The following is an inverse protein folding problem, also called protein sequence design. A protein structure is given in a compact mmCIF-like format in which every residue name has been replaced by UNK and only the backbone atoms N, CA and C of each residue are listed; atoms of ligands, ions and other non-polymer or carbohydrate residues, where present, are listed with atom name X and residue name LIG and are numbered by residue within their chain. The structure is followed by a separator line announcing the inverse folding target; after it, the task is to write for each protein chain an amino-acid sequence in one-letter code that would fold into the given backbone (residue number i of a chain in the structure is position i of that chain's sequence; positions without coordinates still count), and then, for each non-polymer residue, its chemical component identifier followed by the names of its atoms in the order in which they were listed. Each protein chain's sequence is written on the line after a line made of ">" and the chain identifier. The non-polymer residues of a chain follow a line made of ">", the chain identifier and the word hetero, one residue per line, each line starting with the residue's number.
data_IF_884084369944
#
_entry.id   IF_884084369944
#
_cell.length_a   1.000
_cell.length_b   1.000
_cell.length_c   1.000
_cell.angle_alpha   90.00
_cell.angle_beta   90.00
_cell.angle_gamma   90.00
#
_symmetry.space_group_name_H-M   'P 1'
#
loop_
_entity.id
_entity.type
_entity.pdbx_description
1 polymer ?
#
# COMPACT_ATOMS: atom_id res chain seq x y z
N UNK A 1 17.22 2.18 28.43
CA UNK A 1 16.28 1.19 28.47
C UNK A 1 17.01 -0.11 28.21
N UNK A 2 16.39 -1.34 29.15
CA UNK A 2 17.06 -2.47 29.01
C UNK A 2 16.11 -4.00 28.46
N UNK A 3 15.83 -4.32 27.62
CA UNK A 3 14.82 -5.51 27.32
C UNK A 3 14.87 -6.47 28.32
N UNK A 4 14.36 -6.47 29.18
CA UNK A 4 13.99 -7.98 30.04
C UNK A 4 13.26 -9.08 29.30
N UNK A 5 12.37 -9.10 28.91
CA UNK A 5 11.77 -10.22 27.76
C UNK A 5 11.28 -9.67 26.38
N UNK A 6 11.15 -10.75 25.57
CA UNK A 6 10.49 -11.01 24.25
C UNK A 6 9.35 -12.16 24.26
N UNK A 7 8.14 -11.44 23.80
CA UNK A 7 7.42 -13.04 23.69
C UNK A 7 6.87 -12.90 22.21
N UNK A 8 6.34 -13.82 21.42
CA UNK A 8 5.52 -13.87 20.69
C UNK A 8 4.02 -13.75 20.88
N UNK A 9 3.42 -12.63 20.54
CA UNK A 9 1.51 -12.35 20.24
C UNK A 9 0.98 -13.11 21.66
N UNK A 10 1.47 -12.64 22.87
CA UNK A 10 0.79 -12.97 24.27
C UNK A 10 -0.76 -12.27 23.96
N UNK A 11 -1.38 -13.28 24.96
CA UNK A 11 -2.81 -13.11 24.89
C UNK A 11 -2.84 -11.66 25.80
N UNK A 12 -1.96 -11.99 26.96
CA UNK A 12 -2.22 -10.42 27.92
C UNK A 12 -0.84 -10.23 27.99
N UNK A 13 -0.79 -9.18 26.76
CA UNK A 13 0.14 -8.11 27.06
C UNK A 13 0.94 -7.46 28.10
N UNK A 14 2.62 -7.34 28.30
CA UNK A 14 2.33 -6.99 29.44
C UNK A 14 2.92 -5.11 29.61
N UNK A 15 2.95 -4.90 28.35
CA UNK A 15 2.90 -3.40 27.94
C UNK A 15 2.86 -3.37 26.52
N UNK A 16 2.74 -2.17 26.38
CA UNK A 16 1.93 -1.47 24.70
C UNK A 16 3.59 -1.09 23.43
N UNK A 17 4.49 -1.85 24.09
CA UNK A 17 5.98 -1.82 23.00
C UNK A 17 5.75 -3.26 22.37
N UNK A 18 5.52 -3.38 20.86
CA UNK A 18 5.95 -4.30 19.26
C UNK A 18 6.91 -4.13 19.05
N UNK A 19 7.31 -5.18 18.86
CA UNK A 19 8.39 -5.13 17.87
C UNK A 19 8.15 -5.15 16.02
N UNK A 20 8.76 -4.43 15.65
CA UNK A 20 8.32 -3.90 14.40
C UNK A 20 8.89 -4.22 13.09
N UNK A 21 9.19 -5.73 13.51
CA UNK A 21 9.73 -6.38 12.19
C UNK A 21 11.27 -6.18 11.54
N UNK A 22 11.92 -4.74 12.12
CA UNK A 22 13.23 -4.29 11.68
C UNK A 22 14.38 -5.01 12.23
N UNK A 23 15.77 -5.43 11.75
CA UNK A 23 16.62 -6.22 12.86
C UNK A 23 17.61 -6.13 12.44
N UNK A 24 18.97 -5.53 13.18
CA UNK A 24 20.03 -5.73 12.28
C UNK A 24 20.72 -6.82 13.46
N UNK A 25 21.19 -7.81 12.70
CA UNK A 25 21.83 -8.93 13.54
C UNK A 25 23.22 -9.55 12.99
N UNK A 26 23.96 -10.56 13.70
CA UNK A 26 25.23 -10.22 14.01
C UNK A 26 25.32 -11.52 13.57
N UNK A 27 26.41 -12.40 12.73
CA UNK A 27 26.28 -13.51 11.99
C UNK A 27 26.48 -14.98 13.87
N UNK A 28 26.29 -14.44 14.90
CA UNK A 28 25.97 -15.61 16.35
C UNK A 28 24.59 -15.80 16.10
N UNK A 29 23.84 -14.51 15.71
CA UNK A 29 22.46 -15.08 15.27
C UNK A 29 21.94 -16.52 14.99
N UNK A 30 22.98 -16.82 14.15
CA UNK A 30 22.54 -18.37 13.01
C UNK A 30 22.91 -19.41 13.89
N UNK A 31 23.59 -19.05 15.04
CA UNK A 31 24.13 -20.10 15.76
C UNK A 31 22.70 -20.34 16.91
N UNK A 32 21.85 -19.48 16.66
CA UNK A 32 20.80 -19.88 17.68
C UNK A 32 19.15 -20.59 17.48
N UNK A 33 19.45 -20.63 15.13
CA UNK A 33 18.49 -21.62 14.70
C UNK A 33 18.60 -22.91 15.06
N UNK A 34 19.53 -23.81 15.54
CA UNK A 34 19.66 -25.17 16.30
C UNK A 34 18.67 -25.24 17.46
N UNK A 35 18.80 -24.03 18.18
CA UNK A 35 18.07 -23.96 19.27
C UNK A 35 16.33 -24.07 19.79
N UNK A 36 16.07 -23.77 18.78
CA UNK A 36 14.67 -22.90 18.56
C UNK A 36 13.95 -24.28 17.74
N UNK A 37 12.87 -24.23 18.77
CA UNK A 37 11.61 -24.93 18.23
C UNK A 37 10.17 -24.23 17.90
N UNK A 38 9.76 -25.12 17.35
CA UNK A 38 8.24 -24.66 16.55
C UNK A 38 7.39 -23.51 17.82
N UNK A 39 7.03 -22.55 17.89
CA UNK A 39 5.71 -22.61 18.75
C UNK A 39 4.68 -23.06 18.43
N UNK A 40 3.58 -22.52 18.93
CA UNK A 40 2.27 -22.95 19.35
C UNK A 40 1.53 -22.66 18.01
N UNK A 41 2.68 -21.74 17.22
CA UNK A 41 1.62 -21.81 15.84
C UNK A 41 2.42 -22.56 14.36
N UNK A 42 3.38 -23.93 14.87
CA UNK A 42 3.88 -24.47 14.51
C UNK A 42 4.68 -23.18 13.40
N UNK A 43 5.30 -23.17 13.85
CA UNK A 43 6.36 -21.80 13.20
C UNK A 43 7.41 -21.26 14.07
N UNK A 44 8.83 -21.02 13.21
CA UNK A 44 9.59 -21.16 14.06
C UNK A 44 9.76 -19.12 14.42
N UNK A 45 9.77 -18.99 15.31
CA UNK A 45 9.54 -17.42 15.39
C UNK A 45 11.09 -16.65 15.78
N UNK A 46 11.43 -15.42 15.51
CA UNK A 46 12.45 -14.43 15.56
C UNK A 46 12.35 -13.92 16.62
N UNK A 47 11.21 -13.74 17.64
CA UNK A 47 11.08 -13.49 19.23
C UNK A 47 11.69 -14.49 19.62
N UNK A 48 11.55 -15.56 19.69
CA UNK A 48 12.05 -16.69 19.86
C UNK A 48 13.49 -16.50 20.05
N UNK A 49 13.89 -16.59 18.52
CA UNK A 49 15.69 -16.09 18.88
C UNK A 49 16.03 -15.43 19.33
N UNK A 50 15.50 -14.21 19.43
CA UNK A 50 16.07 -13.13 20.40
C UNK A 50 15.65 -12.92 21.81
N UNK A 51 14.53 -14.00 22.42
CA UNK A 51 14.98 -14.49 23.48
C UNK A 51 16.22 -15.29 24.28
N UNK A 52 15.71 -16.19 23.42
CA UNK A 52 17.44 -17.26 23.64
C UNK A 52 18.66 -16.70 23.88
N UNK A 53 18.95 -15.47 22.82
CA UNK A 53 20.06 -14.83 22.81
C UNK A 53 20.35 -14.24 24.25
N UNK A 54 19.24 -13.48 24.24
CA UNK A 54 18.94 -12.61 26.05
C UNK A 54 19.15 -13.03 26.89
N UNK A 55 18.44 -14.61 27.16
CA UNK A 55 19.01 -15.40 27.72
C UNK A 55 20.54 -16.23 28.50
N UNK A 56 20.97 -15.92 27.00
CA UNK A 56 22.65 -16.58 26.89
C UNK A 56 23.36 -14.41 26.98
N UNK A 57 22.59 -13.59 27.62
CA UNK A 57 22.91 -12.60 28.16
C UNK A 57 24.11 -11.71 27.52
N UNK A 58 23.87 -12.35 25.92
CA UNK A 58 23.82 -11.45 24.35
C UNK A 58 23.25 -10.25 24.69
N UNK A 59 24.18 -9.06 24.24
CA UNK A 59 23.67 -7.44 24.13
C UNK A 59 22.74 -7.55 22.92
N UNK A 60 21.13 -6.90 23.67
CA UNK A 60 20.42 -6.76 22.42
C UNK A 60 20.28 -5.11 22.85
N UNK A 61 19.91 -4.46 21.89
CA UNK A 61 19.54 -3.11 21.41
C UNK A 61 18.50 -2.92 20.99
N UNK A 62 17.56 -1.98 21.51
CA UNK A 62 16.56 -1.55 20.38
C UNK A 62 16.67 0.19 20.43
N UNK A 63 15.75 0.75 19.60
CA UNK A 63 15.30 2.04 19.38
C UNK A 63 13.97 2.31 18.99
N UNK A 64 13.36 3.24 19.66
CA UNK A 64 11.87 3.69 19.13
C UNK A 64 11.63 4.23 17.81
N UNK A 65 10.60 3.41 17.30
CA UNK A 65 9.88 4.16 16.34
C UNK A 65 8.75 4.96 16.67
N UNK A 66 9.06 6.36 16.61
CA UNK A 66 7.89 7.53 16.97
C UNK A 66 6.86 7.82 15.95
N UNK A 67 7.71 7.79 14.65
CA UNK A 67 6.87 8.07 13.49
C UNK A 67 6.09 7.14 13.23
N UNK A 68 5.57 7.31 12.18
CA UNK A 68 3.85 6.44 11.37
C UNK A 68 4.81 5.06 11.15
N UNK A 69 4.21 4.00 11.68
CA UNK A 69 4.47 2.63 11.49
C UNK A 69 3.28 1.70 11.21
N UNK A 70 3.34 0.81 10.03
CA UNK A 70 2.15 0.73 9.89
C UNK A 70 2.45 -1.20 9.76
N UNK A 71 1.65 -2.19 10.12
CA UNK A 71 1.36 -3.52 9.60
C UNK A 71 0.86 -3.72 8.32
N UNK A 72 1.10 -3.99 7.46
CA UNK A 72 0.07 -3.94 6.03
C UNK A 72 -0.25 -5.75 5.68
N UNK A 73 -0.92 -6.20 7.14
CA UNK A 73 -0.84 -7.59 6.87
C UNK A 73 -2.46 -7.83 6.11
N UNK A 74 -3.44 -6.65 5.87
CA UNK A 74 -4.61 -6.54 5.18
C UNK A 74 -4.42 -6.00 4.38
N UNK A 75 -5.58 -5.67 3.34
CA UNK A 75 -5.71 -5.21 1.72
C UNK A 75 -6.18 -3.62 2.06
N UNK A 76 -7.11 -3.70 3.47
CA UNK A 76 -7.38 -2.43 4.11
C UNK A 76 -6.23 -1.55 4.62
N UNK A 77 -5.11 -2.42 5.49
CA UNK A 77 -3.98 -1.93 5.85
C UNK A 77 -3.22 -1.04 4.30
N UNK A 78 -2.94 -2.02 3.33
CA UNK A 78 -2.51 -1.28 2.60
C UNK A 78 -2.93 -0.07 1.96
N UNK A 79 -4.16 -0.01 1.74
CA UNK A 79 -5.26 1.22 1.45
C UNK A 79 -5.01 2.51 2.26
N UNK A 80 -5.04 1.83 3.64
CA UNK A 80 -4.71 3.54 4.81
C UNK A 80 -2.94 3.60 4.60
N UNK A 81 -1.87 2.66 4.35
CA UNK A 81 -0.58 3.44 4.54
C UNK A 81 -0.40 4.24 3.01
N UNK A 82 -1.23 3.41 1.52
CA UNK A 82 -1.29 4.65 1.06
C UNK A 82 -1.74 6.06 0.80
N UNK A 83 -2.91 5.95 1.67
CA UNK A 83 -3.51 7.27 2.10
C UNK A 83 -2.31 8.39 3.12
N UNK A 84 -1.98 7.64 4.04
CA UNK A 84 -0.67 8.45 4.43
C UNK A 84 0.41 8.57 3.81
N UNK A 85 1.09 8.02 2.67
CA UNK A 85 2.31 8.14 2.14
C UNK A 85 1.78 9.50 1.00
N UNK A 86 0.75 9.22 0.90
CA UNK A 86 0.23 10.41 -0.41
C UNK A 86 -0.41 11.40 0.70
N UNK A 87 -0.49 11.59 1.64
CA UNK A 87 -0.90 13.21 2.44
C UNK A 87 0.45 13.87 2.13
N UNK A 88 1.67 13.16 2.67
CA UNK A 88 3.20 13.73 2.85
C UNK A 88 3.85 14.06 1.35
N UNK A 89 3.45 13.73 0.47
CA UNK A 89 3.83 13.80 -0.73
C UNK A 89 4.01 15.40 -1.45
N UNK A 90 5.21 15.95 -2.20
CA UNK A 90 5.48 16.67 -2.64
C UNK A 90 4.47 17.10 -4.21
N UNK A 91 3.25 17.69 -4.31
CA UNK A 91 2.54 17.79 -5.61
C UNK A 91 3.83 18.17 -6.62
N UNK A 92 3.61 17.49 -7.86
CA UNK A 92 4.42 17.59 -8.88
C UNK A 92 3.45 17.53 -10.57
N UNK A 93 3.77 18.07 -11.45
CA UNK A 93 2.82 18.14 -12.84
C UNK A 93 3.59 18.13 -13.91
N UNK A 94 3.82 17.08 -14.40
CA UNK A 94 5.12 16.33 -15.64
C UNK A 94 4.64 15.97 -16.45
N UNK A 95 3.04 16.07 -16.78
CA UNK A 95 2.29 15.79 -17.98
C UNK A 95 1.52 16.60 -18.39
N UNK A 96 0.05 16.53 -19.05
CA UNK A 96 -0.50 17.47 -19.93
C UNK A 96 -1.60 17.29 -19.01
N UNK A 97 -2.80 18.44 -19.21
CA UNK A 97 -3.75 18.61 -18.48
C UNK A 97 -4.88 19.24 -19.50
N UNK A 98 -6.10 18.91 -19.93
CA UNK A 98 -7.14 18.99 -21.16
C UNK A 98 -8.01 20.02 -20.39
N UNK A 99 -8.30 21.65 -21.16
CA UNK A 99 -8.84 22.64 -20.73
C UNK A 99 -10.31 22.10 -19.61
N UNK A 100 -11.02 21.37 -20.71
CA UNK A 100 -12.05 21.08 -20.01
C UNK A 100 -12.17 19.74 -18.66
N UNK A 101 -10.88 19.62 -18.34
CA UNK A 101 -10.31 18.63 -16.85
C UNK A 101 -10.74 19.79 -15.19
N UNK A 102 -10.36 19.48 -14.51
CA UNK A 102 -10.64 19.66 -13.24
C UNK A 102 -9.73 19.05 -12.09
N UNK A 103 -8.49 19.71 -11.73
CA UNK A 103 -8.00 19.33 -10.51
C UNK A 103 -7.77 20.27 -9.37
N UNK A 104 -7.52 19.65 -8.22
CA UNK A 104 -7.64 20.30 -7.16
C UNK A 104 -7.21 19.16 -5.75
N UNK A 105 -6.70 19.80 -5.17
CA UNK A 105 -5.54 19.45 -3.89
C UNK A 105 -4.12 19.13 -4.79
N UNK A 106 -3.94 18.04 -3.72
CA UNK A 106 -2.09 18.23 -3.90
C UNK A 106 -2.51 16.92 -5.07
N UNK A 107 -2.12 16.63 -5.98
CA UNK A 107 -2.05 15.97 -7.83
C UNK A 107 -0.67 15.66 -7.74
N UNK A 108 -0.16 14.76 -8.02
CA UNK A 108 1.50 14.38 -8.65
C UNK A 108 1.13 13.51 -9.41
N UNK A 109 1.34 14.56 -11.20
CA UNK A 109 1.15 13.97 -12.12
C UNK A 109 2.88 13.46 -12.80
N UNK A 110 2.74 12.13 -13.56
CA UNK A 110 3.77 11.59 -14.00
C UNK A 110 4.13 12.13 -15.54
N UNK A 111 5.29 11.86 -16.19
CA UNK A 111 5.99 12.38 -17.41
C UNK A 111 5.40 11.84 -18.36
N UNK A 112 5.07 12.33 -19.66
CA UNK A 112 4.15 12.03 -20.55
C UNK A 112 2.50 11.21 -20.46
N UNK A 113 2.27 11.43 -19.24
CA UNK A 113 0.43 11.12 -18.56
C UNK A 113 0.05 12.50 -18.75
N UNK A 114 -1.49 12.33 -19.50
CA UNK A 114 -2.52 12.99 -19.74
C UNK A 114 -3.62 13.24 -19.31
N UNK A 115 -4.47 14.38 -18.37
CA UNK A 115 -5.65 14.22 -18.42
C UNK A 115 -6.85 14.46 -19.27
N UNK A 116 -7.33 13.54 -19.47
CA UNK A 116 -8.17 14.41 -21.07
C UNK A 116 -9.36 14.61 -20.19
N UNK A 117 -10.87 15.20 -21.16
CA UNK A 117 -11.81 16.38 -21.07
C UNK A 117 -12.93 15.85 -19.70
N UNK A 118 -13.65 16.50 -19.70
CA UNK A 118 -14.74 16.04 -18.39
C UNK A 118 -14.17 15.48 -17.21
N UNK A 119 -12.78 15.28 -16.84
CA UNK A 119 -12.03 14.88 -15.68
C UNK A 119 -12.34 15.74 -15.09
N UNK A 120 -12.15 15.05 -13.48
CA UNK A 120 -12.09 15.40 -12.29
C UNK A 120 -11.42 14.92 -11.39
N UNK A 121 -10.14 15.28 -11.29
CA UNK A 121 -8.92 14.78 -9.87
C UNK A 121 -8.92 15.84 -8.80
N UNK A 122 -9.04 15.26 -7.94
CA UNK A 122 -8.94 15.54 -6.41
C UNK A 122 -8.17 14.66 -5.24
N UNK A 123 -6.96 15.69 -5.29
CA UNK A 123 -5.96 14.97 -4.51
C UNK A 123 -6.50 15.11 -2.79
N UNK A 124 -5.71 14.14 -2.33
CA UNK A 124 -4.36 13.68 -2.55
C UNK A 124 -4.35 12.24 -3.36
N UNK A 125 -3.25 12.71 -4.60
CA UNK A 125 -3.74 10.99 -5.47
C UNK A 125 -2.27 11.38 -6.40
N UNK A 126 -2.03 10.21 -6.86
CA UNK A 126 -0.51 9.93 -7.64
C UNK A 126 -0.88 9.31 -9.06
N UNK A 127 -0.58 9.72 -9.76
CA UNK A 127 -0.82 9.17 -12.04
C UNK A 127 0.65 9.02 -12.29
N UNK A 128 1.14 8.02 -12.39
CA UNK A 128 2.71 7.02 -12.47
C UNK A 128 2.85 8.26 -14.07
N UNK A 129 3.63 7.51 -14.52
CA UNK A 129 4.14 7.97 -15.99
C UNK A 129 3.28 7.44 -17.13
N UNK A 130 3.67 7.93 -18.12
CA UNK A 130 2.83 7.51 -19.65
C UNK A 130 1.30 7.03 -19.16
N UNK A 131 0.82 7.42 -18.18
CA UNK A 131 -0.89 7.31 -18.15
C UNK A 131 -1.47 7.99 -18.73
N UNK A 132 -2.71 7.43 -19.11
CA UNK A 132 -3.85 8.53 -19.79
C UNK A 132 -5.30 8.19 -18.86
N UNK A 133 -5.73 9.12 -18.32
CA UNK A 133 -7.00 9.67 -17.29
C UNK A 133 -7.61 10.32 -18.01
N UNK A 134 -9.37 9.95 -18.11
CA UNK A 134 -10.45 10.47 -19.44
C UNK A 134 -10.22 9.56 -20.51
N UNK A 135 -11.66 9.97 -21.05
CA UNK A 135 -12.41 10.99 -20.75
C UNK A 135 -13.51 10.53 -19.82
N UNK A 136 -13.90 11.43 -18.67
CA UNK A 136 -15.34 11.62 -17.91
C UNK A 136 -14.38 10.54 -16.76
N UNK A 137 -13.76 10.24 -16.09
CA UNK A 137 -13.35 10.15 -15.29
C UNK A 137 -13.12 11.05 -13.87
N UNK A 138 -13.54 10.60 -12.68
CA UNK A 138 -13.58 10.73 -11.27
C UNK A 138 -12.55 10.41 -10.80
N UNK A 139 -11.48 11.16 -9.98
CA UNK A 139 -10.76 10.55 -9.18
C UNK A 139 -10.99 11.33 -8.07
N UNK A 140 -11.35 10.44 -6.83
CA UNK A 140 -11.34 11.00 -5.54
C UNK A 140 -10.19 10.83 -4.46
N UNK A 141 -10.21 11.35 -3.41
CA UNK A 141 -8.92 11.54 -2.69
C UNK A 141 -8.69 9.99 -2.24
N UNK A 142 -6.89 10.19 -2.00
CA UNK A 142 -6.32 8.75 -1.81
C UNK A 142 -5.95 8.20 -2.83
N UNK A 143 -6.17 7.97 -4.07
CA UNK A 143 -6.08 7.52 -5.19
C UNK A 143 -4.47 7.38 -5.41
N UNK A 144 -3.98 6.13 -5.65
CA UNK A 144 -2.65 5.89 -6.83
C UNK A 144 -3.09 5.17 -8.02
N UNK A 145 -2.18 5.61 -9.25
CA UNK A 145 -2.48 4.95 -10.23
C UNK A 145 -1.15 4.78 -10.52
N UNK A 146 -0.65 3.68 -11.21
CA UNK A 146 0.67 2.61 -11.14
C UNK A 146 0.63 3.53 -13.29
N UNK A 147 2.43 2.97 -13.43
CA UNK A 147 2.57 3.74 -15.06
C UNK A 147 1.90 2.86 -15.78
N UNK A 148 2.03 3.57 -17.21
CA UNK A 148 1.33 2.84 -18.61
C UNK A 148 -0.45 2.56 -18.19
N UNK A 149 -1.24 3.18 -16.86
CA UNK A 149 -2.26 2.39 -17.01
C UNK A 149 -3.08 4.00 -17.60
N UNK A 150 -4.24 3.11 -18.35
CA UNK A 150 -5.56 3.77 -18.78
C UNK A 150 -6.64 3.37 -18.30
N UNK A 151 -7.18 4.43 -17.90
CA UNK A 151 -8.35 4.86 -17.09
C UNK A 151 -9.47 5.92 -17.88
N UNK A 152 -10.85 5.37 -17.93
CA UNK A 152 -12.06 6.02 -18.81
C UNK A 152 -13.11 5.87 -18.05
N UNK A 153 -14.18 6.47 -18.24
CA UNK A 153 -15.24 6.35 -18.18
C UNK A 153 -16.05 6.12 -16.46
N UNK A 154 -14.74 5.91 -15.01
CA UNK A 154 -15.21 5.83 -14.83
C UNK A 154 -14.84 6.62 -12.85
N UNK A 155 -15.36 6.58 -11.98
CA UNK A 155 -15.39 6.83 -10.55
C UNK A 155 -14.39 6.49 -10.01
N UNK A 156 -13.19 6.55 -9.25
CA UNK A 156 -12.10 5.89 -8.27
C UNK A 156 -11.63 6.44 -7.18
N UNK A 157 -12.10 6.11 -5.73
CA UNK A 157 -12.30 6.88 -4.74
C UNK A 157 -10.99 5.76 -3.22
N UNK A 158 -10.08 6.09 -2.76
CA UNK A 158 -9.37 5.56 -2.11
C UNK A 158 -9.27 4.26 -2.14
N UNK A 159 -8.49 4.08 -4.08
CA UNK A 159 -8.04 2.86 -4.43
C UNK A 159 -6.88 2.97 -4.88
N UNK A 160 -5.59 1.64 -5.11
CA UNK A 160 -4.50 1.71 -5.60
C UNK A 160 -4.99 0.97 -6.98
N UNK A 161 -4.45 1.65 -8.17
CA UNK A 161 -4.36 1.33 -9.68
C UNK A 161 -3.12 0.55 -9.61
N UNK A 162 -2.27 -0.98 -9.95
CA UNK A 162 -0.99 -0.99 -10.19
C UNK A 162 -0.72 -0.56 -11.73
N UNK A 163 0.45 -0.77 -11.98
CA UNK A 163 1.07 -0.48 -13.36
C UNK A 163 0.32 -1.47 -14.70
N UNK A 164 0.03 -0.48 -16.05
CA UNK A 164 -0.59 -1.26 -16.90
C UNK A 164 -1.64 -2.16 -16.92
N UNK A 165 -2.76 -1.28 -15.70
CA UNK A 165 -3.85 -1.75 -15.94
C UNK A 165 -4.82 -0.82 -16.93
N UNK A 166 -5.97 -1.01 -17.64
CA UNK A 166 -6.84 -0.72 -18.64
C UNK A 166 -8.21 -0.75 -17.48
N UNK A 167 -8.78 0.46 -17.41
CA UNK A 167 -10.03 0.58 -17.17
C UNK A 167 -11.25 1.73 -18.05
N UNK A 168 -11.68 0.92 -18.11
CA UNK A 168 -12.86 1.15 -19.62
C UNK A 168 -14.04 0.81 -19.34
N UNK A 169 -14.68 1.58 -18.25
CA UNK A 169 -16.42 0.84 -17.80
C UNK A 169 -16.77 1.97 -17.03
N UNK A 170 -18.26 1.82 -17.21
CA UNK A 170 -19.01 2.78 -16.27
C UNK A 170 -19.20 2.51 -14.94
N UNK A 171 -18.06 2.17 -13.68
CA UNK A 171 -17.83 1.84 -12.81
C UNK A 171 -17.73 2.89 -11.80
N UNK A 172 -17.85 2.91 -10.51
CA UNK A 172 -17.45 3.33 -9.42
C UNK A 172 -16.59 2.34 -8.27
N UNK A 173 -15.26 2.78 -8.13
CA UNK A 173 -14.33 1.90 -7.39
C UNK A 173 -14.13 2.76 -6.12
N UNK A 174 -14.45 1.91 -5.16
CA UNK A 174 -13.93 2.50 -3.89
C UNK A 174 -12.79 1.68 -2.96
N UNK A 175 -12.08 1.80 -1.84
CA UNK A 175 -11.32 0.78 -1.49
C UNK A 175 -10.76 -0.58 -2.10
N UNK A 176 -10.55 -0.39 -3.23
CA UNK A 176 -10.16 -1.61 -4.30
C UNK A 176 -8.71 -1.64 -4.35
N UNK A 177 -8.09 -2.65 -4.58
CA UNK A 177 -6.33 -2.83 -4.85
C UNK A 177 -6.81 -3.69 -6.29
N UNK A 178 -6.12 -2.90 -7.29
CA UNK A 178 -6.37 -3.67 -8.57
C UNK A 178 -4.58 -3.92 -8.57
N UNK A 179 -4.10 -4.89 -9.06
CA UNK A 179 -3.02 -5.34 -9.57
C UNK A 179 -2.62 -5.02 -10.99
N UNK A 180 -1.31 -5.31 -10.89
CA UNK A 180 -0.67 -4.89 -12.57
C UNK A 180 -1.33 -5.87 -13.63
N UNK A 181 -1.03 -5.44 -14.59
CA UNK A 181 -1.62 -5.77 -16.01
C UNK A 181 -3.29 -6.17 -15.93
N UNK A 182 -3.76 -6.00 -14.94
CA UNK A 182 -5.12 -6.54 -15.24
C UNK A 182 -6.22 -5.12 -15.99
N UNK A 183 -7.56 -5.89 -16.72
CA UNK A 183 -8.74 -5.03 -17.41
C UNK A 183 -9.92 -5.02 -16.37
N UNK A 184 -10.51 -4.23 -16.52
CA UNK A 184 -11.78 -4.17 -15.98
C UNK A 184 -12.43 -3.27 -17.41
N UNK A 185 -13.62 -4.09 -18.63
CA UNK A 185 -14.22 -3.65 -19.61
C UNK A 185 -15.30 -3.52 -19.61
N UNK A 186 -16.26 -3.11 -20.38
CA UNK A 186 -17.94 -2.99 -20.18
C UNK A 186 -18.80 -3.33 -19.11
N UNK A 187 -17.78 -3.15 -17.78
CA UNK A 187 -19.18 -3.28 -16.82
C UNK A 187 -19.67 -2.39 -16.56
N UNK A 188 -21.03 -1.91 -17.34
CA UNK A 188 -21.95 -1.00 -17.02
C UNK A 188 -22.64 -1.13 -15.22
N UNK A 189 -22.53 -1.50 -14.55
CA UNK A 189 -22.62 -1.41 -13.08
C UNK A 189 -22.55 -0.02 -12.67
N UNK A 190 -23.28 0.74 -12.21
CA UNK A 190 -23.11 2.15 -11.34
C UNK A 190 -22.84 1.93 -10.02
N UNK A 191 -22.67 0.77 -9.74
CA UNK A 191 -22.63 0.63 -8.45
C UNK A 191 -21.29 0.56 -8.00
N UNK A 192 -21.32 1.38 -6.43
CA UNK A 192 -20.00 1.69 -5.83
C UNK A 192 -19.15 -0.24 -5.36
N UNK A 193 -18.39 -0.40 -5.51
CA UNK A 193 -17.51 -1.82 -5.77
C UNK A 193 -16.21 -1.67 -5.23
N UNK A 194 -16.33 -2.53 -4.24
CA UNK A 194 -13.97 -3.01 -4.33
C UNK A 194 -14.59 -4.09 -4.87
N UNK A 195 -12.92 -4.08 -5.71
CA UNK A 195 -12.53 -4.95 -6.41
C UNK A 195 -10.64 -5.31 -5.75
N UNK A 196 -10.68 -6.50 -5.33
CA UNK A 196 -9.01 -7.11 -5.07
C UNK A 196 -8.58 -8.07 -5.86
N UNK A 197 -8.57 -7.36 -7.08
CA UNK A 197 -8.12 -8.21 -8.13
C UNK A 197 -6.37 -8.75 -8.05
N UNK A 198 -6.11 -9.83 -8.61
CA UNK A 198 -4.74 -10.51 -8.41
C UNK A 198 -4.41 -9.20 -9.82
N UNK A 199 -3.05 -10.56 -10.51
CA UNK A 199 -1.84 -9.80 -11.25
C UNK A 199 -2.88 -10.66 -12.54
N UNK A 200 -2.98 -9.89 -13.76
CA UNK A 200 -3.32 -10.46 -14.93
C UNK A 200 -5.01 -10.50 -15.31
N UNK A 201 -5.63 -10.12 -13.72
CA UNK A 201 -7.14 -10.25 -14.09
C UNK A 201 -8.15 -9.72 -15.24
N UNK A 202 -9.17 -9.99 -15.62
CA UNK A 202 -9.72 -9.71 -16.66
C UNK A 202 -11.16 -9.48 -16.32
N UNK A 203 -11.60 -8.64 -16.32
CA UNK A 203 -13.23 -7.96 -16.12
C UNK A 203 -13.89 -7.75 -17.45
N UNK A 204 -14.57 -8.28 -17.72
CA UNK A 204 -15.40 -8.20 -19.59
C UNK A 204 -16.90 -8.43 -19.28
#
# INVERSE_FOLDING_TARGET
>A
NKISKIMEKPKNPPTNLAVTGIYFLTPKFFKIFSKLKPSWRNELEITDALQIMLDEQNKISFEMITDYWKDTGTPNDIIHANAEILKNMKPYFLGTQNNNSKITGNVMLGKNSQILENSKIVGPCIIGDDCIVGPNVTLDSNVSIGDRSKISHCTIKNSIIMQNCTIESQISLHDSIISSNSKILNDKNNENRTYLLGEGTIIS
#
